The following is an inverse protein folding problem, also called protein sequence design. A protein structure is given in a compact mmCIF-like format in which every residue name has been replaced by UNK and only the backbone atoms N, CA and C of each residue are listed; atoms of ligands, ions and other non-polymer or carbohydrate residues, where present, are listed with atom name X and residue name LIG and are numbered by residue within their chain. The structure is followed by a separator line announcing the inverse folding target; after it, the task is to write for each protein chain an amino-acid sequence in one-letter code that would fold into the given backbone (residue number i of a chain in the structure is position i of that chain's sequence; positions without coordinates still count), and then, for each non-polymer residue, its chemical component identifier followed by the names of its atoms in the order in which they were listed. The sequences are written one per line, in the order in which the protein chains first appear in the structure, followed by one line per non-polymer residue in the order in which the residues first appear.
data_IF_232075793317
#
_entry.id   IF_232075793317
#
_cell.length_a   1.000
_cell.length_b   1.000
_cell.length_c   1.000
_cell.angle_alpha   90.00
_cell.angle_beta   90.00
_cell.angle_gamma   90.00
#
_symmetry.space_group_name_H-M   'P 1'
#
loop_
_entity.id
_entity.type
_entity.pdbx_description
1 polymer ?
#
# COMPACT_ATOMS: atom_id res chain seq x y z
N UNK A 1 -17.73 18.53 26.14
CA UNK A 1 -16.48 19.63 26.20
C UNK A 1 -15.86 18.29 25.14
N UNK A 2 -15.27 18.66 24.08
CA UNK A 2 -14.16 18.06 23.39
C UNK A 2 -12.72 17.88 23.60
N UNK A 3 -11.89 16.65 23.58
CA UNK A 3 -10.85 17.07 23.95
C UNK A 3 -9.81 17.71 23.07
N UNK A 4 -9.24 19.10 23.01
CA UNK A 4 -8.20 19.53 22.21
C UNK A 4 -6.84 19.46 22.47
N UNK A 5 -5.72 19.65 21.62
CA UNK A 5 -4.35 19.14 21.96
C UNK A 5 -3.89 20.63 22.49
N UNK A 6 -3.17 20.02 23.97
CA UNK A 6 -3.14 21.47 24.53
C UNK A 6 -1.35 21.92 24.17
N UNK A 7 -1.00 21.80 22.87
CA UNK A 7 0.20 22.08 22.43
C UNK A 7 0.66 21.31 21.47
N UNK A 8 1.36 21.56 20.43
CA UNK A 8 2.06 21.42 19.24
C UNK A 8 2.93 20.08 19.32
N UNK A 9 2.74 19.13 18.72
CA UNK A 9 4.08 18.20 18.69
C UNK A 9 4.99 18.22 18.44
N UNK A 10 6.59 18.31 18.88
CA UNK A 10 7.92 18.48 18.01
C UNK A 10 7.82 18.04 17.49
N UNK A 11 8.99 18.06 16.06
CA UNK A 11 9.15 17.13 15.11
C UNK A 11 9.72 15.89 14.96
N UNK A 12 10.57 15.63 16.51
CA UNK A 12 10.89 14.27 16.94
C UNK A 12 9.68 13.58 16.73
N UNK A 13 8.71 13.82 17.77
CA UNK A 13 7.25 13.07 18.74
C UNK A 13 6.43 12.88 17.09
N UNK A 14 6.51 13.79 15.82
CA UNK A 14 5.63 13.51 14.87
C UNK A 14 6.63 12.34 13.92
N UNK A 15 7.95 12.47 14.16
CA UNK A 15 9.41 11.66 12.88
C UNK A 15 8.36 10.14 13.33
N UNK A 16 8.73 10.01 14.73
CA UNK A 16 8.79 8.39 15.16
C UNK A 16 7.39 8.34 15.34
N UNK A 17 6.24 8.69 15.40
CA UNK A 17 5.44 8.56 15.30
C UNK A 17 4.61 7.80 13.84
N UNK A 18 4.99 8.61 12.66
CA UNK A 18 4.95 7.96 11.57
C UNK A 18 5.54 7.25 10.87
N UNK A 19 7.38 7.11 11.67
CA UNK A 19 7.94 6.13 11.16
C UNK A 19 8.09 4.44 11.77
N UNK A 20 7.02 4.42 12.97
CA UNK A 20 6.70 3.31 13.29
C UNK A 20 5.11 2.60 12.68
N UNK A 21 4.70 3.56 12.02
CA UNK A 21 3.80 3.06 11.22
C UNK A 21 3.87 2.30 9.92
N UNK A 22 2.96 0.96 9.54
CA UNK A 22 3.61 -0.08 8.16
C UNK A 22 3.93 1.21 6.98
N UNK A 23 5.01 1.20 6.21
CA UNK A 23 5.12 1.62 5.21
C UNK A 23 4.53 0.94 3.98
N UNK A 24 4.16 1.57 2.95
CA UNK A 24 3.66 0.81 1.92
C UNK A 24 4.78 -0.12 1.33
N UNK A 25 3.62 -1.16 1.32
CA UNK A 25 4.38 -2.56 0.75
C UNK A 25 4.19 -2.54 -1.01
N UNK A 26 5.27 -2.63 -1.91
CA UNK A 26 5.04 -3.25 -3.01
C UNK A 26 3.97 -3.80 -3.05
N UNK A 27 2.76 -3.49 -4.61
CA UNK A 27 2.08 -4.84 -4.62
C UNK A 27 2.34 -5.92 -5.19
N UNK A 28 1.35 -6.88 -4.78
CA UNK A 28 2.23 -8.51 -5.01
C UNK A 28 1.79 -8.68 -6.79
N UNK A 29 2.74 -8.71 -7.63
CA UNK A 29 2.15 -8.97 -8.97
C UNK A 29 2.40 -10.04 -9.49
N UNK A 30 1.98 -11.33 -10.10
CA UNK A 30 2.34 -12.47 -10.48
C UNK A 30 2.28 -12.39 -11.95
N UNK A 31 3.17 -13.39 -12.22
CA UNK A 31 3.47 -13.91 -13.99
C UNK A 31 1.73 -14.45 -14.75
N UNK A 32 1.19 -13.77 -15.34
CA UNK A 32 0.09 -14.21 -16.23
C UNK A 32 0.85 -15.89 -17.04
N UNK A 33 -0.56 -16.63 -16.70
CA UNK A 33 0.48 -17.85 -17.38
C UNK A 33 -0.39 -18.11 -18.84
N UNK A 34 -1.07 -17.19 -19.65
CA UNK A 34 -1.28 -16.98 -20.67
C UNK A 34 -0.07 -16.51 -21.60
N UNK A 35 0.32 -14.66 -21.18
CA UNK A 35 0.80 -13.81 -21.54
C UNK A 35 2.43 -13.30 -21.23
N UNK A 36 2.68 -14.43 -19.68
CA UNK A 36 4.39 -14.28 -19.29
C UNK A 36 4.28 -12.65 -18.56
N UNK A 37 3.32 -11.83 -18.73
CA UNK A 37 3.49 -10.68 -18.10
C UNK A 37 3.24 -9.82 -16.82
N UNK A 38 3.27 -9.06 -15.88
CA UNK A 38 2.83 -8.99 -14.55
C UNK A 38 1.41 -8.70 -14.81
N UNK A 39 0.65 -9.52 -13.73
CA UNK A 39 -0.59 -8.95 -13.24
C UNK A 39 -1.22 -9.09 -11.65
N UNK A 40 -1.94 -8.07 -11.21
CA UNK A 40 -2.13 -8.17 -10.15
C UNK A 40 -3.32 -9.14 -9.63
N UNK A 41 -2.86 -10.46 -8.79
CA UNK A 41 -3.47 -10.83 -8.02
C UNK A 41 -4.77 -10.81 -8.25
N UNK A 42 -5.74 -12.01 -8.23
CA UNK A 42 -7.24 -12.26 -8.61
C UNK A 42 -7.89 -11.34 -9.54
N UNK A 43 -7.36 -10.77 -10.19
CA UNK A 43 -7.40 -9.74 -10.90
C UNK A 43 -7.12 -10.34 -12.68
N UNK A 44 -8.83 -10.39 -13.83
CA UNK A 44 -7.98 -10.74 -15.77
C UNK A 44 -6.95 -9.50 -15.80
N UNK A 45 -5.85 -10.48 -16.49
CA UNK A 45 -4.88 -10.16 -17.24
C UNK A 45 -5.21 -8.68 -18.06
N UNK A 46 -5.03 -7.64 -17.94
CA UNK A 46 -5.10 -6.42 -18.55
C UNK A 46 -4.56 -6.31 -20.22
N UNK A 47 -3.62 -7.44 -20.69
CA UNK A 47 -2.83 -7.42 -21.56
C UNK A 47 -3.56 -8.63 -22.60
N UNK A 48 -3.89 -9.70 -22.16
CA UNK A 48 -4.70 -11.25 -22.82
C UNK A 48 -5.86 -11.13 -22.44
N UNK A 49 -6.77 -10.43 -21.36
CA UNK A 49 -7.93 -10.95 -20.83
C UNK A 49 -8.36 -11.97 -20.21
N UNK A 50 -7.38 -12.81 -19.98
CA UNK A 50 -7.92 -14.19 -19.67
C UNK A 50 -7.22 -13.99 -18.13
N UNK A 51 -8.50 -14.74 -17.48
CA UNK A 51 -8.78 -14.49 -16.46
C UNK A 51 -9.38 -16.39 -15.25
N UNK A 52 -7.88 -17.00 -14.51
CA UNK A 52 -7.52 -18.24 -14.09
C UNK A 52 -6.86 -17.85 -13.16
#
# INVERSE_FOLDING_TARGET
MVPLPKRKHTRSRTGIRRGGQPKMVLSNLTKCTSCGKLKENHRACPYCGFWR
#
